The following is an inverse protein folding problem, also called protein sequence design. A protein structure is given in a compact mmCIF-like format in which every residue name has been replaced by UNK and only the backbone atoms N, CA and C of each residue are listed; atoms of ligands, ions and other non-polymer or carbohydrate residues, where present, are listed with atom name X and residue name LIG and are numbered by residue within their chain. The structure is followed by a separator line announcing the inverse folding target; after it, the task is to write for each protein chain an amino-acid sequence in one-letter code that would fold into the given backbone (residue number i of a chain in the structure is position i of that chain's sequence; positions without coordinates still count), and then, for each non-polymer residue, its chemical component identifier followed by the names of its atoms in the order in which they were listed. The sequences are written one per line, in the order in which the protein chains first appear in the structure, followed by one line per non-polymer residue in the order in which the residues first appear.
data_IF_006447795013
#
_entry.id   IF_006447795013
#
_cell.length_a   1.000
_cell.length_b   1.000
_cell.length_c   1.000
_cell.angle_alpha   90.00
_cell.angle_beta   90.00
_cell.angle_gamma   90.00
#
_symmetry.space_group_name_H-M   'P 1'
#
loop_
_entity.id
_entity.type
_entity.pdbx_description
1 polymer ?
#
# COMPACT_ATOMS: atom_id res chain seq x y z
N UNK A 1 25.33 12.92 3.84
CA UNK A 1 24.82 14.11 5.45
C UNK A 1 23.81 14.45 5.56
N UNK A 2 22.90 14.80 4.88
CA UNK A 2 21.51 15.19 4.86
C UNK A 2 20.71 13.73 4.98
N UNK A 3 20.47 13.05 4.38
CA UNK A 3 19.56 11.82 4.39
C UNK A 3 19.79 10.90 5.72
N UNK A 4 21.29 10.92 5.72
CA UNK A 4 21.46 9.90 7.51
C UNK A 4 20.68 11.19 8.41
N UNK A 5 20.83 12.40 8.81
CA UNK A 5 20.16 13.17 9.18
C UNK A 5 18.72 13.08 9.46
N UNK A 6 18.02 13.22 8.16
CA UNK A 6 16.92 12.93 7.85
C UNK A 6 16.16 11.74 8.71
N UNK A 7 16.50 10.42 8.64
CA UNK A 7 16.72 9.04 9.22
C UNK A 7 16.72 8.82 10.77
N UNK A 8 17.88 9.59 11.60
CA UNK A 8 17.93 9.79 12.60
C UNK A 8 17.00 10.86 13.39
N UNK A 9 16.65 11.72 12.54
CA UNK A 9 16.14 12.81 12.93
C UNK A 9 14.12 11.96 13.47
N UNK A 10 13.72 11.29 12.10
CA UNK A 10 12.43 10.21 12.29
C UNK A 10 12.63 8.98 13.16
N UNK A 11 13.73 8.47 13.71
CA UNK A 11 14.14 7.36 14.04
C UNK A 11 13.67 8.58 15.66
N UNK A 12 14.18 9.26 16.12
CA UNK A 12 14.39 10.32 17.43
C UNK A 12 12.56 10.80 17.77
N UNK A 13 12.23 11.18 16.38
CA UNK A 13 10.53 11.09 16.95
C UNK A 13 10.04 10.25 17.18
N UNK A 14 10.26 9.26 16.50
CA UNK A 14 9.27 8.31 17.14
C UNK A 14 9.60 7.57 18.66
N UNK A 15 10.90 7.63 19.02
CA UNK A 15 11.49 7.30 20.17
C UNK A 15 11.05 8.38 21.69
N UNK A 16 10.74 9.90 20.85
CA UNK A 16 10.65 10.59 21.86
C UNK A 16 8.77 10.13 22.50
N UNK A 17 8.16 9.59 21.33
CA UNK A 17 6.39 9.31 21.70
C UNK A 17 7.14 8.31 22.63
N UNK A 18 7.47 7.01 22.49
CA UNK A 18 7.79 6.05 23.33
C UNK A 18 8.73 6.43 24.74
N UNK A 19 9.49 7.19 24.60
CA UNK A 19 9.40 8.02 26.15
C UNK A 19 8.46 9.06 26.82
N UNK A 20 8.23 9.52 26.14
CA UNK A 20 6.56 10.34 26.29
C UNK A 20 5.57 9.21 27.39
N UNK A 21 5.48 8.45 26.93
CA UNK A 21 4.39 7.00 26.76
C UNK A 21 4.87 6.43 28.53
N UNK A 22 6.40 6.28 28.02
CA UNK A 22 7.15 5.74 29.70
C UNK A 22 7.03 7.21 30.72
N UNK A 23 7.35 7.91 30.43
CA UNK A 23 7.40 9.34 31.64
C UNK A 23 5.83 9.20 32.06
N UNK A 24 5.03 8.97 31.29
CA UNK A 24 3.19 8.97 31.36
C UNK A 24 3.28 8.43 32.81
N UNK A 25 3.93 6.86 32.17
CA UNK A 25 3.48 5.43 32.94
C UNK A 25 3.70 6.14 34.40
N UNK A 26 5.40 6.10 34.59
CA UNK A 26 5.92 5.93 35.84
C UNK A 26 5.73 7.43 37.15
N UNK A 27 5.19 8.64 36.07
CA UNK A 27 4.35 9.84 36.60
C UNK A 27 3.39 9.41 38.04
N UNK A 28 2.40 8.63 36.93
CA UNK A 28 1.01 7.80 37.66
C UNK A 28 1.53 6.84 38.71
N UNK A 29 2.64 5.97 38.22
CA UNK A 29 3.18 5.45 39.36
C UNK A 29 3.57 6.23 40.61
N UNK A 30 4.14 7.15 40.30
CA UNK A 30 4.93 7.86 41.48
C UNK A 30 3.21 8.37 42.77
N UNK A 31 2.99 9.15 41.56
CA UNK A 31 1.23 9.36 42.36
C UNK A 31 1.10 8.98 43.40
N UNK A 32 0.15 7.52 42.54
CA UNK A 32 0.05 6.30 43.91
C UNK A 32 0.72 5.85 44.67
N UNK A 33 2.17 5.52 44.52
CA UNK A 33 2.71 5.86 45.90
C UNK A 33 3.31 6.52 46.74
N UNK A 34 3.49 8.29 46.36
CA UNK A 34 3.81 9.06 47.10
C UNK A 34 2.81 9.97 47.60
N UNK A 35 1.95 10.01 46.87
CA UNK A 35 0.75 10.95 47.26
C UNK A 35 -0.89 10.38 47.81
N UNK A 36 -0.58 9.66 49.02
CA UNK A 36 -1.62 8.93 49.68
C UNK A 36 -2.56 9.63 50.43
N UNK A 37 -2.35 11.18 50.95
CA UNK A 37 -3.46 11.49 51.20
C UNK A 37 -3.84 12.95 49.95
N UNK A 38 -4.39 12.66 48.34
CA UNK A 38 -4.66 13.64 48.04
C UNK A 38 -6.31 13.66 47.91
N UNK A 39 -6.72 14.32 47.78
CA UNK A 39 -8.36 14.80 47.81
C UNK A 39 -8.78 14.14 46.20
N UNK A 40 -9.62 13.64 45.72
CA UNK A 40 -10.47 13.60 44.70
C UNK A 40 -10.34 14.71 43.82
N UNK A 41 -10.48 15.50 44.05
CA UNK A 41 -10.28 16.93 43.46
C UNK A 41 -9.06 16.99 42.50
N UNK A 42 -7.81 17.11 43.11
CA UNK A 42 -6.59 16.84 43.38
C UNK A 42 -6.13 15.73 42.54
N UNK A 43 -6.23 14.58 42.63
CA UNK A 43 -6.30 13.86 41.63
C UNK A 43 -6.50 13.85 40.17
N UNK A 44 -7.83 14.08 40.31
CA UNK A 44 -8.34 14.49 38.88
C UNK A 44 -8.13 15.44 38.41
N UNK A 45 -6.92 16.65 38.91
CA UNK A 45 -6.35 17.36 38.07
C UNK A 45 -5.01 16.76 37.87
N UNK A 46 -4.07 15.96 38.45
CA UNK A 46 -3.27 15.36 38.39
C UNK A 46 -3.48 14.31 37.21
N UNK A 47 -4.43 13.85 37.40
CA UNK A 47 -4.86 12.80 35.81
C UNK A 47 -5.10 13.16 34.63
N UNK A 48 -5.59 14.62 34.65
CA UNK A 48 -6.15 15.90 33.77
C UNK A 48 -4.64 16.18 33.10
N UNK A 49 -4.02 16.72 33.75
CA UNK A 49 -2.44 17.65 33.37
C UNK A 49 -1.43 16.17 32.71
N UNK A 50 -1.71 14.92 33.15
CA UNK A 50 -0.63 13.72 33.06
C UNK A 50 -1.32 13.34 31.35
N UNK A 51 -2.81 13.65 31.24
CA UNK A 51 -3.71 13.05 30.02
C UNK A 51 -3.01 14.18 28.95
N UNK A 52 -2.59 15.09 29.01
CA UNK A 52 -2.11 15.87 28.24
C UNK A 52 -0.96 15.46 27.38
N UNK A 53 -0.13 14.35 28.20
CA UNK A 53 1.16 13.74 27.24
C UNK A 53 0.55 12.47 26.18
N UNK A 54 -0.87 12.31 26.04
CA UNK A 54 -1.29 11.72 25.37
C UNK A 54 -1.43 12.35 24.22
N UNK A 55 -1.50 13.48 24.09
CA UNK A 55 -1.60 14.38 22.90
C UNK A 55 -0.23 14.56 22.35
N UNK A 56 0.88 14.92 23.52
CA UNK A 56 2.13 14.87 22.64
C UNK A 56 2.33 13.44 22.23
N UNK A 57 2.23 12.73 22.64
CA UNK A 57 2.70 10.84 22.00
C UNK A 57 1.79 10.65 20.71
N UNK A 58 0.23 11.53 20.17
CA UNK A 58 -0.13 11.57 18.89
C UNK A 58 0.39 12.59 18.04
N UNK A 59 0.96 13.70 18.62
CA UNK A 59 1.39 14.50 17.79
C UNK A 59 2.90 13.93 17.37
N UNK A 60 3.82 13.48 18.30
CA UNK A 60 5.07 12.83 17.58
C UNK A 60 4.71 11.24 16.74
N UNK A 61 3.70 10.65 17.31
CA UNK A 61 3.53 9.44 16.15
C UNK A 61 2.73 10.32 14.60
N UNK A 62 1.45 11.38 14.73
CA UNK A 62 1.23 11.87 13.59
C UNK A 62 2.99 12.45 12.58
N UNK A 63 3.88 13.19 13.02
CA UNK A 63 4.90 13.71 12.81
C UNK A 63 5.43 12.83 12.08
N UNK A 64 6.21 11.55 12.97
CA UNK A 64 7.32 10.66 12.22
C UNK A 64 6.03 10.34 11.83
N UNK A 65 5.00 9.54 11.29
CA UNK A 65 4.00 9.37 10.14
C UNK A 65 4.81 9.98 8.60
N UNK A 66 4.03 11.57 8.96
CA UNK A 66 4.62 12.28 7.80
C UNK A 66 5.88 11.98 7.31
N UNK A 67 6.67 12.21 8.31
CA UNK A 67 8.08 12.06 7.90
C UNK A 67 8.37 10.65 6.83
N UNK A 68 7.95 9.58 7.36
CA UNK A 68 7.97 8.27 6.55
C UNK A 68 7.41 8.42 5.78
N UNK A 69 6.22 8.98 5.14
CA UNK A 69 5.95 9.28 3.93
C UNK A 69 6.68 10.32 2.88
N UNK A 70 7.21 11.29 3.62
CA UNK A 70 8.28 12.13 2.90
C UNK A 70 9.40 11.35 2.60
N UNK A 71 9.53 10.06 3.23
CA UNK A 71 11.34 9.32 2.61
C UNK A 71 10.45 8.56 1.26
N UNK A 72 9.58 8.15 1.72
CA UNK A 72 8.81 7.22 0.24
C UNK A 72 8.83 7.97 -0.87
N UNK A 73 8.11 9.22 -0.85
CA UNK A 73 8.02 10.42 -1.94
C UNK A 73 9.72 10.35 -2.59
N UNK A 74 10.33 11.19 -1.53
CA UNK A 74 11.57 10.86 -1.88
C UNK A 74 12.69 9.81 -2.36
N UNK A 75 12.46 9.09 -1.97
CA UNK A 75 13.72 7.86 -2.31
C UNK A 75 13.06 6.68 -3.00
N UNK A 76 11.58 6.38 -2.68
CA UNK A 76 11.01 5.10 -3.32
C UNK A 76 10.38 5.26 -4.49
N UNK A 77 9.49 6.38 -4.73
CA UNK A 77 8.92 6.71 -6.03
C UNK A 77 9.78 7.12 -7.09
N UNK A 78 10.55 7.65 -7.00
CA UNK A 78 11.82 8.30 -7.85
C UNK A 78 12.37 6.77 -8.39
N UNK A 79 12.18 5.87 -7.63
CA UNK A 79 13.12 4.61 -8.40
C UNK A 79 11.94 3.37 -8.42
N UNK A 80 10.96 3.58 -7.94
CA UNK A 80 9.78 2.30 -8.42
C UNK A 80 9.54 2.65 -9.53
N UNK A 81 8.55 4.15 -9.83
CA UNK A 81 8.58 4.40 -11.34
C UNK A 81 9.05 3.97 -12.39
N UNK A 82 10.36 4.30 -12.59
CA UNK A 82 11.16 3.61 -13.96
C UNK A 82 11.40 2.45 -13.53
N UNK A 83 11.08 1.46 -12.43
CA UNK A 83 11.39 0.33 -12.80
C UNK A 83 9.77 -0.71 -13.04
N UNK A 84 9.07 0.24 -12.55
CA UNK A 84 7.59 -0.40 -13.16
C UNK A 84 7.15 0.03 -14.30
N UNK A 85 8.10 1.47 -14.81
CA UNK A 85 7.19 1.41 -16.52
C UNK A 85 8.02 0.73 -17.62
N UNK A 86 9.02 -0.45 -17.13
CA UNK A 86 9.68 -1.67 -17.82
C UNK A 86 8.35 -2.54 -17.62
N UNK A 87 7.21 -2.45 -17.32
CA UNK A 87 6.18 -3.65 -17.54
C UNK A 87 5.69 -3.01 -18.50
N UNK A 88 5.77 -1.78 -19.58
CA UNK A 88 4.86 -1.38 -20.69
C UNK A 88 5.70 -2.21 -21.42
N UNK A 89 7.30 -2.82 -21.77
CA UNK A 89 8.03 -3.76 -22.96
C UNK A 89 7.66 -4.89 -22.79
N UNK A 90 6.53 -5.33 -21.43
CA UNK A 90 6.00 -6.88 -21.89
C UNK A 90 4.79 -7.18 -22.71
N UNK A 91 4.92 -7.15 -23.49
CA UNK A 91 3.80 -7.86 -23.85
C UNK A 91 2.37 -8.21 -23.29
N UNK A 92 1.40 -7.65 -23.44
CA UNK A 92 -0.17 -8.06 -22.96
C UNK A 92 -1.22 -8.07 -23.46
N UNK A 93 -0.66 -8.88 -25.35
CA UNK A 93 -1.27 -9.45 -25.91
C UNK A 93 -0.94 -10.60 -26.74
N UNK A 94 -0.55 -11.60 -25.41
CA UNK A 94 0.43 -13.07 -25.70
C UNK A 94 -0.16 -13.75 -26.80
N UNK A 95 0.47 -14.32 -27.61
CA UNK A 95 -0.06 -15.70 -28.50
C UNK A 95 -0.16 -17.02 -27.31
N UNK A 96 -0.09 -17.80 -27.51
CA UNK A 96 -0.65 -19.41 -27.09
C UNK A 96 0.95 -19.47 -26.84
N UNK A 97 1.93 -19.77 -27.68
CA UNK A 97 3.35 -19.51 -27.17
C UNK A 97 3.69 -19.07 -26.33
N UNK A 98 3.84 -17.58 -27.03
CA UNK A 98 4.18 -16.56 -25.59
C UNK A 98 3.86 -16.48 -24.46
N UNK A 99 2.45 -16.90 -24.10
CA UNK A 99 1.77 -17.11 -22.80
C UNK A 99 2.44 -18.20 -22.38
N UNK A 100 2.98 -19.53 -22.67
CA UNK A 100 3.65 -20.66 -22.23
C UNK A 100 4.92 -20.49 -21.97
N UNK A 101 5.43 -19.64 -22.95
CA UNK A 101 6.90 -18.97 -22.30
C UNK A 101 7.11 -18.10 -21.15
N UNK A 102 5.80 -17.56 -21.26
CA UNK A 102 5.44 -16.49 -19.60
C UNK A 102 5.19 -17.59 -18.34
N UNK A 103 4.43 -18.58 -18.56
CA UNK A 103 4.64 -19.63 -17.81
C UNK A 103 5.94 -20.48 -17.44
N UNK A 104 6.68 -20.15 -18.01
CA UNK A 104 8.39 -21.23 -17.81
C UNK A 104 9.24 -19.94 -17.07
N UNK A 105 9.27 -18.70 -18.06
CA UNK A 105 9.90 -17.80 -17.25
C UNK A 105 9.23 -16.53 -17.26
N UNK A 106 8.83 -16.26 -16.12
CA UNK A 106 8.16 -14.69 -15.63
C UNK A 106 8.90 -13.57 -16.06
N UNK A 107 8.35 -12.58 -16.83
CA UNK A 107 8.65 -11.45 -17.80
C UNK A 107 9.36 -10.42 -17.08
N UNK A 108 8.58 -10.29 -15.56
CA UNK A 108 8.89 -8.95 -15.43
C UNK A 108 8.56 -8.74 -13.62
N UNK A 109 7.43 -9.31 -13.11
CA UNK A 109 7.23 -9.73 -11.96
C UNK A 109 7.94 -10.22 -10.54
N UNK A 110 8.55 -11.22 -11.36
CA UNK A 110 10.01 -11.98 -10.58
C UNK A 110 10.73 -10.68 -9.94
N UNK A 111 11.43 -10.13 -10.87
CA UNK A 111 12.72 -9.33 -10.91
C UNK A 111 12.54 -7.59 -10.52
N UNK A 112 10.80 -7.68 -10.54
CA UNK A 112 10.13 -6.30 -9.89
C UNK A 112 10.64 -6.64 -8.42
N UNK A 113 9.71 -7.93 -7.88
CA UNK A 113 9.78 -8.07 -6.84
C UNK A 113 10.85 -8.12 -5.66
N UNK A 114 11.83 -8.69 -6.56
CA UNK A 114 13.52 -8.84 -6.13
C UNK A 114 13.62 -7.56 -6.09
N UNK A 115 13.98 -6.62 -6.65
CA UNK A 115 14.30 -5.59 -6.71
C UNK A 115 14.05 -4.72 -5.68
N UNK A 116 12.55 -4.75 -5.67
CA UNK A 116 11.55 -3.80 -4.53
C UNK A 116 12.03 -4.42 -3.05
N UNK A 117 12.36 -5.90 -2.69
CA UNK A 117 12.69 -6.65 -1.62
C UNK A 117 14.69 -5.85 -1.21
N UNK A 118 15.22 -5.82 -2.22
CA UNK A 118 16.40 -5.29 -1.93
C UNK A 118 16.57 -4.16 -1.28
N UNK A 119 15.70 -3.14 -2.30
CA UNK A 119 15.50 -2.21 -2.05
C UNK A 119 15.03 -1.69 -0.59
N UNK A 120 14.21 -2.33 0.10
CA UNK A 120 13.09 -2.41 1.35
C UNK A 120 14.09 -2.97 2.47
N UNK A 121 14.73 -4.26 2.39
CA UNK A 121 15.43 -4.58 3.28
C UNK A 121 17.11 -3.45 3.80
N UNK A 122 17.17 -2.28 2.97
CA UNK A 122 18.35 -1.45 2.96
C UNK A 122 18.04 -0.83 4.15
N UNK A 123 16.71 -0.25 4.38
CA UNK A 123 16.09 0.16 5.12
C UNK A 123 15.94 -0.05 6.63
N UNK A 124 15.42 -1.34 6.74
CA UNK A 124 15.44 -1.90 7.95
C UNK A 124 16.38 -1.87 9.08
N UNK A 125 17.66 -2.55 8.75
CA UNK A 125 18.77 -1.32 10.00
C UNK A 125 18.70 0.01 10.18
N UNK A 126 18.15 0.43 9.61
CA UNK A 126 18.31 2.12 9.31
C UNK A 126 17.14 2.83 10.23
N UNK A 127 15.85 2.28 10.52
CA UNK A 127 14.43 2.64 11.16
C UNK A 127 14.56 2.02 12.10
N UNK A 128 13.78 2.53 13.15
CA UNK A 128 13.32 1.59 14.24
C UNK A 128 12.26 0.85 14.19
N UNK A 129 12.07 -0.02 14.31
CA UNK A 129 10.63 -1.32 13.98
C UNK A 129 9.70 -1.03 13.54
N UNK A 130 8.73 -0.05 14.27
CA UNK A 130 7.52 1.06 14.09
C UNK A 130 7.82 1.53 12.69
N UNK A 131 8.81 2.72 12.47
CA UNK A 131 9.17 3.40 11.43
C UNK A 131 9.09 2.06 10.32
N UNK A 132 10.14 1.05 10.97
CA UNK A 132 9.89 0.26 9.08
C UNK A 132 8.73 -0.58 8.23
N UNK A 133 7.89 -0.48 9.78
CA UNK A 133 6.53 -1.29 9.48
C UNK A 133 6.01 -0.01 8.95
N UNK A 134 5.88 1.32 9.31
CA UNK A 134 5.12 1.80 8.75
C UNK A 134 5.70 2.21 6.97
N UNK A 135 6.97 2.43 6.56
CA UNK A 135 7.38 2.41 5.50
C UNK A 135 7.08 1.37 4.61
N UNK A 136 6.97 0.29 5.14
CA UNK A 136 6.58 -0.75 4.31
C UNK A 136 5.32 -0.34 3.52
N UNK A 137 4.24 -0.07 4.64
CA UNK A 137 2.87 0.03 4.33
C UNK A 137 2.19 1.11 3.21
N UNK A 138 3.41 2.43 3.51
CA UNK A 138 3.63 3.54 2.44
C UNK A 138 4.17 3.14 1.14
N UNK A 139 5.56 2.15 1.15
CA UNK A 139 5.71 1.74 0.21
C UNK A 139 4.67 0.57 -0.80
N UNK A 140 4.17 -0.10 0.35
CA UNK A 140 3.02 -1.02 -0.54
C UNK A 140 2.22 -0.16 -1.30
N UNK A 141 1.36 1.07 -0.53
CA UNK A 141 0.53 2.10 -1.31
C UNK A 141 1.32 2.45 -2.22
N UNK A 142 2.58 2.70 -2.30
CA UNK A 142 3.27 3.68 -3.50
C UNK A 142 3.16 2.46 -4.90
N UNK A 143 3.44 1.09 -4.67
CA UNK A 143 3.35 -0.06 -5.43
C UNK A 143 2.14 -0.24 -6.06
N UNK A 144 1.26 0.35 -5.25
CA UNK A 144 0.00 -0.18 -5.85
C UNK A 144 -0.35 0.85 -6.99
N UNK A 145 -0.07 2.25 -6.63
CA UNK A 145 -0.76 2.89 -7.59
C UNK A 145 0.38 3.20 -8.77
N UNK A 146 1.73 2.86 -8.58
CA UNK A 146 2.40 2.74 -10.23
C UNK A 146 1.72 1.55 -11.30
N UNK A 147 1.55 0.17 -10.29
CA UNK A 147 1.04 -0.61 -11.23
C UNK A 147 -0.38 -0.55 -11.88
N UNK A 148 -1.48 0.29 -11.14
CA UNK A 148 -2.57 1.32 -11.23
C UNK A 148 -2.26 1.80 -12.77
N UNK A 149 -1.37 2.87 -12.41
CA UNK A 149 -0.96 3.39 -13.91
C UNK A 149 -0.38 3.00 -14.76
N UNK A 150 0.77 1.57 -14.85
CA UNK A 150 1.35 1.48 -15.89
C UNK A 150 0.16 0.56 -16.76
N UNK A 151 -0.96 -0.11 -16.13
CA UNK A 151 -1.75 -0.96 -16.04
C UNK A 151 -2.88 -0.32 -17.39
N UNK A 152 -3.25 1.07 -16.68
CA UNK A 152 -3.84 1.78 -17.32
C UNK A 152 -3.21 2.37 -18.90
N UNK A 153 -2.34 2.07 -19.11
CA UNK A 153 -1.22 2.50 -20.50
C UNK A 153 -1.05 1.07 -21.23
N UNK A 154 -2.03 -0.02 -20.89
CA UNK A 154 -1.26 -1.13 -21.55
C UNK A 154 -2.57 -2.06 -22.41
N UNK A 155 -2.87 -2.24 -23.46
CA UNK A 155 -3.73 -3.25 -24.02
C UNK A 155 -3.95 -4.90 -23.96
N UNK A 156 -4.72 -5.08 -23.54
CA UNK A 156 -4.59 -6.56 -23.15
C UNK A 156 -5.80 -7.58 -23.76
N UNK A 157 -5.26 -8.92 -23.99
CA UNK A 157 -6.47 -9.99 -24.95
C UNK A 157 -6.69 -10.79 -23.86
N UNK A 158 -7.30 -11.71 -23.59
CA UNK A 158 -7.83 -12.70 -22.42
C UNK A 158 -6.63 -13.44 -21.79
N UNK A 159 -5.59 -13.85 -22.39
CA UNK A 159 -4.31 -14.45 -21.99
C UNK A 159 -3.68 -13.05 -21.20
N UNK A 160 -3.47 -12.16 -21.65
CA UNK A 160 -2.92 -10.80 -20.99
C UNK A 160 -3.82 -10.57 -19.54
N UNK A 161 -5.36 -10.18 -19.63
CA UNK A 161 -5.84 -10.57 -18.63
C UNK A 161 -5.51 -11.59 -17.26
N UNK A 162 -5.33 -12.64 -17.88
CA UNK A 162 -4.78 -14.29 -17.47
C UNK A 162 -3.02 -13.82 -16.28
N UNK A 163 -2.58 -13.08 -17.23
CA UNK A 163 -1.31 -13.10 -16.56
C UNK A 163 -0.80 -11.59 -15.67
N UNK A 164 -1.85 -10.87 -15.64
CA UNK A 164 -1.90 -9.80 -15.08
C UNK A 164 -2.66 -9.95 -13.66
N UNK A 165 -3.59 -10.67 -13.74
CA UNK A 165 -4.14 -11.64 -12.42
C UNK A 165 -3.29 -12.72 -11.62
N UNK A 166 -2.77 -12.91 -12.36
CA UNK A 166 -1.21 -13.96 -11.97
C UNK A 166 0.17 -12.91 -11.21
N UNK A 167 0.35 -11.96 -12.33
CA UNK A 167 1.06 -10.63 -11.69
C UNK A 167 0.77 -9.92 -10.38
N UNK A 168 -0.28 -9.76 -10.17
CA UNK A 168 -1.20 -8.77 -9.01
C UNK A 168 -1.51 -10.52 -7.87
N UNK A 169 -1.64 -11.60 -8.45
CA UNK A 169 -1.58 -12.20 -6.65
C UNK A 169 -0.32 -12.48 -6.42
N UNK A 170 0.71 -12.45 -7.25
CA UNK A 170 2.88 -12.67 -7.02
C UNK A 170 2.78 -11.78 -6.58
N UNK A 171 2.66 -10.45 -6.77
CA UNK A 171 2.80 -9.01 -6.06
C UNK A 171 2.11 -8.62 -4.60
N UNK A 172 0.69 -8.98 -4.47
CA UNK A 172 -0.35 -9.31 -3.34
C UNK A 172 0.16 -10.30 -2.09
N UNK A 173 0.86 -11.25 -2.77
CA UNK A 173 0.86 -12.08 -1.77
C UNK A 173 2.49 -11.30 -1.39
N UNK A 174 3.03 -11.14 -2.05
CA UNK A 174 4.63 -10.26 -1.54
C UNK A 174 4.29 -9.27 -0.59
N UNK A 175 3.66 -8.12 -1.35
CA UNK A 175 3.39 -7.34 -0.13
C UNK A 175 2.87 -7.37 0.91
N UNK A 176 1.65 -8.55 1.12
CA UNK A 176 1.09 -9.14 2.72
C UNK A 176 2.46 -9.96 3.62
N UNK A 177 2.63 -10.39 2.47
CA UNK A 177 4.06 -11.10 3.59
C UNK A 177 4.86 -10.18 4.15
N UNK A 178 5.59 -9.19 3.75
CA UNK A 178 6.27 -8.01 4.17
C UNK A 178 5.77 -7.33 4.98
N UNK A 179 4.43 -6.91 5.02
CA UNK A 179 4.16 -5.40 5.71
C UNK A 179 2.93 -6.10 6.41
N UNK A 180 2.16 -7.45 6.36
CA UNK A 180 1.01 -7.71 7.07
C UNK A 180 -0.11 -7.69 6.26
N UNK A 181 -1.21 -7.88 7.02
CA UNK A 181 -2.82 -8.02 6.80
C UNK A 181 -3.20 -6.33 6.24
N UNK A 182 -2.25 -5.24 6.93
CA UNK A 182 -3.07 -4.36 6.51
C UNK A 182 -2.83 -3.57 5.31
N UNK A 183 -1.76 -4.11 4.14
CA UNK A 183 -1.90 -3.96 2.82
C UNK A 183 -2.79 -4.37 1.91
N UNK A 184 -3.50 -5.30 2.78
CA UNK A 184 -5.09 -5.70 1.54
C UNK A 184 -5.83 -4.84 1.41
N UNK A 185 -5.92 -3.67 2.35
CA UNK A 185 -6.95 -2.71 1.83
C UNK A 185 -6.16 -1.21 1.06
N UNK A 186 -4.83 -1.17 0.81
CA UNK A 186 -4.29 -0.80 0.01
C UNK A 186 -4.18 -0.78 -1.61
N UNK A 187 -4.19 -2.66 -1.32
CA UNK A 187 -4.43 -3.15 -2.84
C UNK A 187 -5.65 -3.57 -3.66
N UNK A 188 -6.78 -3.19 -2.41
CA UNK A 188 -7.96 -3.35 -2.84
C UNK A 188 -8.32 -3.08 -4.32
N UNK A 189 -8.16 -1.53 -4.55
CA UNK A 189 -8.51 -0.82 -5.84
C UNK A 189 -8.37 -1.72 -6.74
N UNK A 190 -6.74 -1.72 -6.32
CA UNK A 190 -5.90 -2.56 -7.61
C UNK A 190 -6.50 -4.38 -7.89
N UNK A 191 -6.79 -4.69 -6.95
CA UNK A 191 -7.65 -6.27 -7.38
C UNK A 191 -9.25 -6.02 -8.21
N UNK A 192 -9.88 -5.20 -7.59
CA UNK A 192 -10.68 -4.33 -8.53
C UNK A 192 -10.52 -4.34 -9.89
N UNK A 193 -9.54 -3.42 -10.30
CA UNK A 193 -9.22 -3.29 -11.53
C UNK A 193 -8.97 -4.58 -12.24
N UNK A 194 -7.52 -5.38 -11.80
CA UNK A 194 -7.27 -6.56 -12.21
C UNK A 194 -8.98 -7.62 -12.52
N UNK A 195 -9.70 -7.47 -11.34
CA UNK A 195 -10.89 -8.72 -11.58
C UNK A 195 -11.80 -7.56 -13.00
N UNK A 196 -12.43 -6.47 -13.48
CA UNK A 196 -12.64 -6.22 -14.61
C UNK A 196 -11.86 -6.64 -16.00
N UNK A 197 -10.48 -6.33 -15.71
CA UNK A 197 -9.68 -6.65 -16.88
C UNK A 197 -9.76 -8.36 -17.39
N UNK A 198 -10.24 -8.86 -16.22
CA UNK A 198 -9.20 -10.91 -16.35
C UNK A 198 -10.63 -11.26 -16.62
N UNK A 199 -12.11 -10.43 -16.99
CA UNK A 199 -13.48 -11.35 -17.15
C UNK A 199 -13.32 -11.74 -18.75
N UNK A 200 -13.97 -12.93 -19.15
CA UNK A 200 -14.18 -13.68 -20.56
C UNK A 200 -15.14 -13.03 -21.26
N UNK A 201 -16.14 -12.16 -20.55
CA UNK A 201 -17.02 -11.25 -21.43
C UNK A 201 -17.76 -9.91 -20.98
N UNK A 202 -18.32 -9.27 -21.59
CA UNK A 202 -18.60 -7.56 -21.35
C UNK A 202 -19.65 -8.09 -19.88
N UNK A 203 -21.06 -9.09 -20.37
CA UNK A 203 -21.86 -9.53 -19.20
C UNK A 203 -21.19 -10.11 -18.19
N UNK A 204 -19.98 -10.53 -18.20
CA UNK A 204 -19.24 -11.15 -16.95
C UNK A 204 -19.18 -9.77 -16.31
N UNK A 205 -18.24 -8.79 -17.01
CA UNK A 205 -17.77 -7.49 -16.16
C UNK A 205 -18.64 -6.58 -15.61
N UNK A 206 -20.36 -6.67 -16.24
CA UNK A 206 -21.22 -6.12 -15.42
C UNK A 206 -21.22 -6.53 -14.13
N UNK A 207 -21.71 -8.63 -14.25
CA UNK A 207 -22.14 -9.04 -12.61
C UNK A 207 -20.75 -9.04 -12.12
N UNK A 208 -19.59 -8.97 -12.64
CA UNK A 208 -18.35 -8.75 -11.50
C UNK A 208 -18.09 -7.06 -10.85
N UNK A 209 -18.87 -6.22 -11.58
CA UNK A 209 -19.43 -4.57 -11.22
C UNK A 209 -20.03 -4.70 -9.78
N UNK A 210 -21.28 -5.07 -10.74
CA UNK A 210 -22.66 -5.60 -9.72
C UNK A 210 -21.88 -6.26 -8.11
N UNK A 211 -21.32 -7.47 -8.24
CA UNK A 211 -20.78 -7.94 -6.70
C UNK A 211 -20.15 -7.17 -6.38
N UNK A 212 -18.96 -6.45 -7.22
CA UNK A 212 -18.44 -5.53 -6.33
C UNK A 212 -19.24 -4.06 -5.33
N UNK A 213 -20.06 -3.66 -5.91
CA UNK A 213 -21.37 -2.72 -5.13
C UNK A 213 -21.47 -2.59 -3.88
N UNK A 214 -21.59 -4.79 -3.72
CA UNK A 214 -21.65 -5.33 -2.70
C UNK A 214 -20.43 -5.26 -1.47
N UNK A 215 -19.34 -4.78 -2.17
CA UNK A 215 -18.33 -5.36 -1.78
C UNK A 215 -17.00 -4.36 -1.38
N UNK A 216 -17.25 -3.08 -0.96
CA UNK A 216 -17.14 -1.84 -1.10
C UNK A 216 -16.35 -1.29 -2.37
N UNK A 217 -17.55 -1.30 -3.55
CA UNK A 217 -16.51 -0.86 -4.58
C UNK A 217 -15.86 0.22 -4.81
N UNK A 218 -14.85 0.36 -4.81
CA UNK A 218 -13.42 1.85 -5.52
C UNK A 218 -13.48 2.34 -6.70
N UNK A 219 -14.39 1.69 -7.89
CA UNK A 219 -14.20 2.19 -8.66
C UNK A 219 -15.52 2.72 -9.33
N UNK A 220 -15.70 3.98 -10.04
CA UNK A 220 -16.60 4.51 -10.92
C UNK A 220 -17.22 3.64 -11.93
N UNK A 221 -18.61 3.56 -12.73
CA UNK A 221 -18.53 3.06 -13.78
C UNK A 221 -18.15 3.74 -15.05
N UNK A 222 -17.30 4.88 -15.14
CA UNK A 222 -16.51 5.43 -16.40
C UNK A 222 -15.43 5.09 -15.79
N UNK A 223 -14.78 4.44 -14.36
CA UNK A 223 -13.51 4.01 -14.39
C UNK A 223 -13.41 2.45 -14.90
N UNK A 224 -14.87 1.45 -14.55
CA UNK A 224 -14.99 0.26 -14.98
C UNK A 224 -15.34 0.26 -16.46
N UNK A 225 -15.54 1.19 -17.32
CA UNK A 225 -15.69 1.29 -18.35
C UNK A 225 -14.87 1.53 -19.42
N UNK A 226 -13.46 2.29 -18.52
CA UNK A 226 -12.44 2.37 -19.22
C UNK A 226 -11.49 1.51 -19.13
N UNK A 227 -11.30 0.68 -17.90
CA UNK A 227 -10.73 -0.73 -17.59
C UNK A 227 -10.74 -1.91 -18.81
N UNK A 228 -12.48 -2.06 -19.12
CA UNK A 228 -13.35 -2.72 -19.61
C UNK A 228 -12.90 -2.77 -21.16
N UNK A 229 -12.36 -1.48 -21.84
CA UNK A 229 -11.87 -1.35 -22.96
C UNK A 229 -10.69 -0.79 -23.34
N UNK A 230 -9.53 -1.46 -22.52
CA UNK A 230 -8.18 -2.00 -22.37
C UNK A 230 -8.47 -3.61 -23.11
N UNK A 231 -9.61 -4.04 -22.77
CA UNK A 231 -9.38 -5.61 -23.74
C UNK A 231 -9.85 -5.39 -25.12
N UNK A 232 -8.88 -5.86 -26.23
CA UNK A 232 -9.18 -5.46 -27.49
C UNK A 232 -9.83 -6.81 -28.06
N UNK A 233 -9.93 -7.56 -27.19
CA UNK A 233 -10.71 -8.61 -27.96
C UNK A 233 -12.18 -8.66 -27.78
N UNK A 234 -12.80 -8.00 -26.87
CA UNK A 234 -13.79 -7.79 -26.11
C UNK A 234 -14.85 -6.81 -27.07
N UNK A 235 -16.25 -6.69 -27.87
CA UNK A 235 -16.99 -6.10 -28.85
C UNK A 235 -17.04 -4.77 -28.16
N UNK A 236 -16.24 -3.48 -29.31
CA UNK A 236 -16.56 -2.22 -28.10
C UNK A 236 -17.77 -1.43 -28.05
N UNK A 237 -18.88 -2.16 -29.10
CA UNK A 237 -20.38 -1.67 -29.19
C UNK A 237 -21.10 -2.36 -27.88
N UNK A 238 -20.75 -3.30 -27.54
CA UNK A 238 -21.26 -4.35 -26.22
C UNK A 238 -20.82 -3.23 -24.81
N UNK A 239 -19.22 -2.77 -25.09
CA UNK A 239 -19.19 -2.35 -23.90
C UNK A 239 -19.28 -1.08 -23.63
N UNK A 240 -19.84 -0.24 -24.66
CA UNK A 240 -20.55 1.32 -24.83
C UNK A 240 -22.20 1.05 -24.09
N UNK A 241 -22.54 -0.05 -24.66
CA UNK A 241 -23.80 -0.69 -23.89
C UNK A 241 -23.72 -1.56 -22.86
N UNK A 242 -22.25 -1.66 -21.95
CA UNK A 242 -22.78 -2.50 -20.72
C UNK A 242 -23.31 -1.04 -19.17
N UNK A 243 -23.85 -1.52 -18.90
CA UNK A 243 -24.37 -1.47 -17.15
C UNK A 243 -23.62 -1.24 -16.22
N UNK A 244 -22.40 -0.75 -15.94
CA UNK A 244 -21.78 -0.62 -14.93
C UNK A 244 -22.45 0.10 -13.31
#
# INVERSE_FOLDING_TARGET
MFFQIFLTALNNVRASAECTKALKKGLLEDFEKHLTEVSELEKGKLENAVSQLDDLVRKFDSSANIGVDKLCTAVFRPKLKPVMELYLNVTHTPSESEFADFEAEDPFMDNFIATLDRQLAAFEPLLVPVNYQELLVVVCAEVSMQFERVIMKNVYNRLGGLQLDKDFRSLSSYLTNIAGWVVREKCTRLSQIVSIINVDSVAEAEECFHQLQHHNLMLTSDEAMKLLALRIDLPSDAIKNASF
#
